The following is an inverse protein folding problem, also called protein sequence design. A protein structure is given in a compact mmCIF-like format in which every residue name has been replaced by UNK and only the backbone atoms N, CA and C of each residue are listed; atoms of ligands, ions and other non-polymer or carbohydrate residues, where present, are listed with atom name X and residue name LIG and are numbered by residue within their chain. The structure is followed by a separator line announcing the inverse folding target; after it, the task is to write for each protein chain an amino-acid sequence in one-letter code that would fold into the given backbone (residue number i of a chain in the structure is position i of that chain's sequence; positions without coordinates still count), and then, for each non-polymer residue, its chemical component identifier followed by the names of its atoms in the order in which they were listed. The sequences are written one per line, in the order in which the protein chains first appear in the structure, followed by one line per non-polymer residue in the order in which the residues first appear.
data_IF_453626465036
#
_entry.id   IF_453626465036
#
_cell.length_a   1.000
_cell.length_b   1.000
_cell.length_c   1.000
_cell.angle_alpha   90.00
_cell.angle_beta   90.00
_cell.angle_gamma   90.00
#
_symmetry.space_group_name_H-M   'P 1'
#
loop_
_entity.id
_entity.type
_entity.pdbx_description
1 polymer ?
#
# COMPACT_ATOMS: atom_id res chain seq x y z
N UNK A 1 -1.80 16.44 3.28
CA UNK A 1 -0.40 16.86 2.68
C UNK A 1 0.28 15.46 2.45
N UNK A 2 0.75 16.16 0.63
CA UNK A 2 1.40 14.99 -0.18
C UNK A 2 3.19 15.19 -0.29
N UNK A 3 3.99 14.44 0.27
CA UNK A 3 4.90 14.89 -0.12
C UNK A 3 5.64 13.79 -1.14
N UNK A 4 6.99 13.93 -1.35
CA UNK A 4 7.48 13.27 -2.36
C UNK A 4 9.14 13.32 -2.11
N UNK A 5 9.85 12.48 -2.88
CA UNK A 5 11.11 12.47 -3.00
C UNK A 5 11.16 12.45 -4.60
N UNK A 6 12.40 13.05 -4.81
CA UNK A 6 13.32 13.34 -6.47
C UNK A 6 14.81 13.70 -6.44
N UNK A 7 15.01 13.24 -7.79
CA UNK A 7 16.62 14.14 -7.63
C UNK A 7 16.20 15.11 -8.45
N UNK A 8 16.58 16.05 -8.42
CA UNK A 8 16.58 17.44 -9.35
C UNK A 8 17.34 18.22 -10.14
N UNK A 9 18.31 18.49 -8.98
CA UNK A 9 19.25 19.40 -9.93
C UNK A 9 20.82 19.09 -8.81
N UNK A 10 21.79 19.37 -9.84
CA UNK A 10 23.49 19.66 -8.83
C UNK A 10 22.96 20.91 -8.05
N UNK A 11 24.58 20.63 -7.56
CA UNK A 11 25.17 22.29 -6.06
C UNK A 11 24.89 23.20 -7.44
N UNK A 12 25.47 23.22 -8.49
CA UNK A 12 25.16 24.76 -9.16
C UNK A 12 23.62 24.74 -10.12
N UNK A 13 22.76 24.23 -9.28
CA UNK A 13 21.47 24.51 -10.59
C UNK A 13 21.67 23.55 -12.01
N UNK A 14 22.20 22.98 -12.33
CA UNK A 14 22.86 22.21 -13.68
C UNK A 14 21.93 20.78 -13.89
N UNK A 15 21.56 20.45 -14.87
CA UNK A 15 21.37 19.09 -15.05
C UNK A 15 22.00 18.22 -15.46
N UNK A 16 23.38 18.49 -15.90
CA UNK A 16 24.45 17.45 -16.16
C UNK A 16 25.01 16.70 -14.86
N UNK A 17 25.19 17.55 -13.74
CA UNK A 17 25.81 17.46 -12.62
C UNK A 17 27.12 17.75 -12.58
N UNK A 18 27.81 17.75 -11.08
CA UNK A 18 28.44 18.42 -10.38
C UNK A 18 29.36 17.63 -9.74
N UNK A 19 29.62 17.70 -8.59
CA UNK A 19 30.42 16.35 -7.80
C UNK A 19 29.70 15.38 -7.39
N UNK A 20 29.88 14.27 -6.85
CA UNK A 20 29.44 12.93 -6.19
C UNK A 20 28.74 13.40 -4.91
N UNK A 21 27.34 12.73 -4.80
CA UNK A 21 27.10 13.21 -3.45
C UNK A 21 26.36 14.17 -3.52
N UNK A 22 25.27 14.13 -2.73
CA UNK A 22 24.70 15.98 -2.04
C UNK A 22 25.24 16.82 -1.62
N UNK A 23 25.80 17.74 -2.33
CA UNK A 23 26.53 19.18 -1.88
C UNK A 23 25.53 20.03 -0.98
N UNK A 24 24.05 20.19 -1.07
CA UNK A 24 23.43 20.64 -1.14
C UNK A 24 22.53 20.84 0.21
N UNK A 25 22.15 19.53 0.21
CA UNK A 25 21.04 18.50 1.31
C UNK A 25 19.86 19.46 0.21
N UNK A 26 20.20 19.41 -1.11
CA UNK A 26 19.18 19.37 -2.07
C UNK A 26 18.73 19.08 -2.98
N UNK A 27 19.97 18.13 -3.77
CA UNK A 27 19.92 17.36 -5.02
C UNK A 27 18.91 16.81 -5.15
N UNK A 28 18.92 15.18 -4.11
CA UNK A 28 18.21 14.36 -4.02
C UNK A 28 17.60 14.72 -2.21
N UNK A 29 16.10 15.29 -2.56
CA UNK A 29 15.82 15.49 -1.32
C UNK A 29 13.41 15.54 -1.24
N UNK A 30 13.55 15.48 0.00
CA UNK A 30 11.87 15.38 0.12
C UNK A 30 11.15 16.75 0.38
N UNK A 31 10.20 16.72 -0.66
CA UNK A 31 9.56 18.24 -0.13
C UNK A 31 7.83 17.97 -0.61
N UNK A 32 7.03 19.27 -0.72
CA UNK A 32 5.62 19.05 -1.10
C UNK A 32 5.77 18.77 -2.27
N UNK A 33 4.33 18.13 -2.35
CA UNK A 33 4.21 17.69 -4.01
C UNK A 33 3.89 18.88 -4.43
N UNK A 34 3.73 19.09 -5.75
CA UNK A 34 3.96 20.94 -6.51
C UNK A 34 3.23 20.70 -7.70
N UNK A 35 2.60 21.71 -8.10
CA UNK A 35 1.54 21.59 -9.08
C UNK A 35 2.39 21.97 -10.64
N UNK A 36 2.33 21.18 -11.00
CA UNK A 36 2.94 20.93 -13.07
C UNK A 36 2.34 19.94 -13.90
N UNK A 37 2.57 20.25 -15.00
CA UNK A 37 1.76 19.17 -15.73
C UNK A 37 2.08 17.45 -16.35
N UNK A 38 2.18 17.40 -14.87
CA UNK A 38 1.89 15.97 -14.26
C UNK A 38 0.67 15.18 -15.50
N UNK A 39 1.10 13.91 -15.79
CA UNK A 39 0.43 13.38 -17.21
C UNK A 39 -0.10 11.72 -16.75
N UNK A 40 1.00 11.21 -15.55
CA UNK A 40 0.61 10.11 -15.61
C UNK A 40 1.30 9.68 -13.94
N UNK A 41 0.25 8.33 -13.36
CA UNK A 41 1.18 8.05 -12.21
C UNK A 41 1.13 6.38 -12.24
N UNK A 42 2.23 5.82 -12.14
CA UNK A 42 2.14 4.39 -11.88
C UNK A 42 1.99 4.29 -10.53
N UNK A 43 1.13 3.12 -10.16
CA UNK A 43 0.65 2.93 -8.89
C UNK A 43 1.40 1.49 -8.73
N UNK A 44 1.85 1.24 -7.28
CA UNK A 44 2.31 -0.22 -7.40
C UNK A 44 0.80 -0.67 -6.90
N UNK A 45 0.65 -2.31 -7.64
CA UNK A 45 -0.23 -2.96 -7.20
C UNK A 45 -0.25 -3.33 -5.92
N UNK A 46 0.81 -3.87 -5.46
CA UNK A 46 0.89 -4.34 -3.52
C UNK A 46 1.68 -3.43 -2.74
N UNK A 47 0.97 -2.94 -1.71
CA UNK A 47 0.87 -2.54 -0.85
C UNK A 47 2.68 -2.43 0.22
N UNK A 48 2.55 -3.50 0.14
CA UNK A 48 4.50 -3.36 0.68
C UNK A 48 5.14 -3.20 -0.15
N UNK A 49 4.99 -3.57 -1.65
CA UNK A 49 5.72 -2.48 -2.86
C UNK A 49 6.00 -0.95 -2.50
N UNK A 50 4.73 -0.46 -2.50
CA UNK A 50 4.50 0.37 -2.74
C UNK A 50 5.33 1.45 -1.35
N UNK A 51 4.55 0.72 -0.01
CA UNK A 51 5.67 1.13 1.56
C UNK A 51 7.02 1.10 1.32
N UNK A 52 7.69 0.30 0.64
CA UNK A 52 8.75 -0.22 0.95
C UNK A 52 9.90 1.12 -0.51
N UNK A 53 8.93 1.01 -1.64
CA UNK A 53 9.51 1.53 -2.41
C UNK A 53 9.43 3.17 -1.49
N UNK A 54 9.04 4.18 -0.67
CA UNK A 54 8.56 4.98 -0.39
C UNK A 54 9.40 5.43 0.77
N UNK A 55 9.56 4.24 1.56
CA UNK A 55 10.86 3.84 2.54
C UNK A 55 12.30 4.14 1.87
N UNK A 56 12.50 3.50 0.94
CA UNK A 56 13.69 3.42 0.15
C UNK A 56 14.00 4.43 -0.08
N UNK A 57 13.36 5.70 -0.68
CA UNK A 57 13.28 6.89 -1.61
C UNK A 57 13.97 7.98 -0.43
N UNK A 58 12.97 7.60 1.26
CA UNK A 58 13.12 8.58 1.80
C UNK A 58 14.76 8.53 2.52
N UNK A 59 15.03 6.71 2.48
CA UNK A 59 16.70 7.11 2.70
C UNK A 59 17.56 7.31 2.25
N UNK A 60 17.23 7.37 0.71
CA UNK A 60 18.17 7.86 -0.34
C UNK A 60 18.23 9.65 -0.29
N UNK A 61 17.49 9.84 0.29
CA UNK A 61 17.07 11.28 0.28
C UNK A 61 17.63 11.91 1.45
N UNK A 62 17.76 11.58 2.64
CA UNK A 62 18.49 11.42 4.35
C UNK A 62 19.77 11.06 4.11
N UNK A 63 20.58 10.31 2.91
CA UNK A 63 21.76 10.47 2.76
C UNK A 63 22.82 10.91 1.47
N UNK A 64 23.47 12.14 2.07
CA UNK A 64 24.13 13.08 1.45
C UNK A 64 24.97 12.51 0.44
N UNK A 65 25.37 10.87 0.63
CA UNK A 65 26.39 10.29 -0.80
C UNK A 65 25.33 10.21 -1.67
N UNK A 66 24.15 10.48 -1.72
CA UNK A 66 23.17 10.34 -3.18
C UNK A 66 23.45 11.78 -3.44
N UNK A 67 24.22 12.06 -4.87
CA UNK A 67 23.59 13.32 -5.31
C UNK A 67 22.96 13.35 -6.67
N UNK A 68 22.59 14.76 -7.10
CA UNK A 68 21.99 14.56 -8.46
C UNK A 68 23.46 14.94 -10.20
N UNK A 69 22.78 13.84 -10.80
CA UNK A 69 23.87 13.94 -12.10
C UNK A 69 23.28 13.08 -13.65
N UNK A 70 23.27 13.79 -14.33
CA UNK A 70 22.72 13.42 -15.98
C UNK A 70 23.77 12.36 -16.21
N UNK A 71 24.88 12.92 -16.46
CA UNK A 71 26.29 12.15 -16.76
C UNK A 71 26.49 11.05 -15.65
N UNK A 72 26.81 11.09 -14.81
CA UNK A 72 26.88 9.71 -13.74
C UNK A 72 25.47 9.07 -12.93
N UNK A 73 24.49 9.47 -13.50
CA UNK A 73 23.42 8.54 -13.08
C UNK A 73 22.91 7.62 -12.79
N UNK A 74 23.95 6.26 -13.26
CA UNK A 74 23.57 4.89 -12.68
C UNK A 74 24.78 4.98 -11.29
N UNK A 75 25.52 5.43 -10.79
CA UNK A 75 26.46 5.50 -10.23
C UNK A 75 25.76 5.29 -8.52
N UNK A 76 24.90 5.64 -8.34
CA UNK A 76 23.97 5.53 -7.42
C UNK A 76 23.56 4.24 -6.99
N UNK A 77 23.06 3.44 -8.44
CA UNK A 77 22.48 2.35 -8.13
C UNK A 77 23.27 1.11 -8.16
N UNK A 78 25.06 1.55 -8.69
CA UNK A 78 25.80 0.64 -8.56
C UNK A 78 26.31 0.70 -6.95
N UNK A 79 26.25 1.46 -6.25
CA UNK A 79 26.97 1.56 -5.01
C UNK A 79 25.95 1.05 -4.21
N UNK A 80 24.22 1.56 -4.43
CA UNK A 80 23.53 0.62 -3.61
C UNK A 80 23.79 -0.82 -3.46
N UNK A 81 23.72 -1.41 -5.27
CA UNK A 81 23.49 -2.77 -5.53
C UNK A 81 25.12 -3.48 -4.59
N UNK A 82 25.79 -2.76 -4.55
CA UNK A 82 27.20 -3.01 -3.24
C UNK A 82 26.80 -3.49 -1.86
N UNK A 83 25.74 -2.97 -1.73
CA UNK A 83 25.16 -2.71 -0.07
C UNK A 83 23.74 -3.45 -0.03
N UNK A 84 23.71 -4.62 -0.85
CA UNK A 84 22.35 -5.40 -1.42
C UNK A 84 21.49 -4.46 -0.90
N UNK A 85 21.26 -3.02 -1.56
CA UNK A 85 20.43 -1.96 -1.67
C UNK A 85 19.75 -1.58 0.00
N UNK A 86 20.93 -1.54 0.63
CA UNK A 86 20.83 -1.26 2.00
C UNK A 86 21.05 0.56 2.31
N UNK A 87 20.57 1.16 1.51
CA UNK A 87 20.32 3.05 1.45
C UNK A 87 21.04 3.49 2.07
N UNK A 88 20.61 3.21 3.44
CA UNK A 88 21.51 3.91 4.57
C UNK A 88 23.00 3.66 4.72
N UNK A 89 23.45 2.25 4.29
CA UNK A 89 25.13 1.86 4.18
C UNK A 89 25.28 2.18 3.17
N UNK A 90 25.18 3.10 2.31
CA UNK A 90 25.96 3.72 1.01
C UNK A 90 26.75 4.99 1.58
N UNK A 91 27.86 4.78 1.50
CA UNK A 91 29.05 6.13 2.00
C UNK A 91 29.80 6.94 0.81
N UNK A 92 29.72 5.82 -0.27
CA UNK A 92 30.51 6.72 -1.32
C UNK A 92 30.13 7.53 -1.69
N UNK A 93 30.25 8.69 -2.27
CA UNK A 93 29.50 9.23 -2.78
C UNK A 93 29.03 9.29 -4.83
N UNK A 94 27.68 9.45 -4.78
CA UNK A 94 27.33 8.62 -5.92
C UNK A 94 25.70 9.64 -6.40
N UNK A 95 25.47 9.63 -7.73
CA UNK A 95 24.62 10.16 -8.06
C UNK A 95 23.61 9.49 -8.97
N UNK A 96 22.23 10.15 -8.60
CA UNK A 96 21.00 9.82 -9.32
C UNK A 96 20.60 11.30 -10.55
N UNK A 97 19.86 10.68 -11.27
CA UNK A 97 18.77 11.27 -12.09
C UNK A 97 17.47 10.98 -12.03
N UNK A 98 16.47 11.71 -11.74
CA UNK A 98 14.94 11.66 -11.58
C UNK A 98 14.63 10.13 -12.11
N UNK A 99 14.93 9.31 -13.28
CA UNK A 99 14.42 8.06 -13.72
C UNK A 99 15.46 6.93 -13.25
N UNK A 100 16.87 7.45 -13.11
CA UNK A 100 17.38 6.33 -12.50
C UNK A 100 17.34 6.00 -10.73
N UNK A 101 17.04 7.13 -10.63
CA UNK A 101 16.30 7.21 -9.22
C UNK A 101 14.74 5.94 -9.29
N UNK A 102 14.12 6.04 -9.85
CA UNK A 102 12.96 4.99 -9.74
C UNK A 102 13.02 3.93 -10.36
N UNK A 103 14.44 3.40 -10.99
CA UNK A 103 14.86 2.71 -11.50
C UNK A 103 15.15 2.17 -10.37
N UNK A 104 15.98 2.24 -9.81
CA UNK A 104 16.90 2.09 -8.68
C UNK A 104 15.59 1.44 -7.14
N UNK A 105 15.11 2.23 -7.27
CA UNK A 105 13.83 1.47 -6.12
C UNK A 105 13.23 0.75 -6.61
N UNK A 106 12.66 0.70 -7.86
CA UNK A 106 11.89 -0.72 -8.65
C UNK A 106 12.95 -1.92 -7.73
N UNK A 107 14.04 -2.28 -8.88
CA UNK A 107 15.35 -3.00 -9.25
C UNK A 107 15.47 -3.33 -7.23
N UNK A 108 15.51 -2.37 -6.32
CA UNK A 108 15.60 -2.82 -4.86
C UNK A 108 14.31 -3.63 -4.42
N UNK A 109 13.59 -3.49 -5.31
CA UNK A 109 12.03 -4.47 -5.01
C UNK A 109 11.96 -5.94 -5.59
N UNK A 110 12.97 -6.05 -6.50
CA UNK A 110 13.32 -7.28 -7.25
C UNK A 110 12.64 -7.73 -8.52
N UNK A 111 11.77 -6.37 -8.94
CA UNK A 111 11.45 -6.03 -9.85
C UNK A 111 12.20 -5.90 -11.31
N UNK A 112 12.11 -6.72 -12.10
CA UNK A 112 12.67 -6.57 -13.42
C UNK A 112 12.35 -5.61 -14.58
N UNK A 113 13.08 -4.18 -14.10
CA UNK A 113 12.75 -3.07 -15.10
C UNK A 113 14.70 -2.70 -15.87
N UNK A 114 14.03 -2.41 -17.38
CA UNK A 114 15.27 -2.23 -18.11
C UNK A 114 16.44 -0.96 -17.06
N UNK A 115 17.32 -0.87 -17.27
CA UNK A 115 18.48 -0.19 -16.55
C UNK A 115 18.24 1.15 -17.10
N UNK A 116 18.40 1.22 -18.45
CA UNK A 116 17.95 2.60 -19.33
C UNK A 116 16.60 2.98 -19.26
N UNK A 117 16.34 3.92 -18.14
CA UNK A 117 14.79 4.12 -17.87
C UNK A 117 15.13 6.21 -17.92
N UNK A 118 14.19 6.48 -18.37
CA UNK A 118 14.49 7.75 -18.79
C UNK A 118 12.79 8.71 -18.83
N UNK A 119 12.39 9.31 -18.66
CA UNK A 119 11.00 9.59 -18.50
C UNK A 119 10.03 9.93 -20.02
N UNK A 120 10.61 9.90 -20.76
CA UNK A 120 10.17 9.99 -22.61
C UNK A 120 10.16 8.08 -22.82
N UNK A 121 10.57 7.44 -22.03
CA UNK A 121 10.26 5.82 -22.61
C UNK A 121 10.21 4.99 -21.29
N UNK A 122 9.53 6.02 -20.46
CA UNK A 122 9.25 5.24 -19.23
C UNK A 122 7.84 4.06 -19.26
N UNK A 123 6.50 4.84 -20.40
CA UNK A 123 5.70 3.93 -20.01
C UNK A 123 5.68 1.84 -20.55
N UNK A 124 6.08 1.54 -21.80
CA UNK A 124 6.63 0.68 -22.28
C UNK A 124 7.14 -0.43 -20.95
N UNK A 125 8.39 -0.07 -20.46
CA UNK A 125 8.80 -0.43 -18.99
C UNK A 125 8.19 -0.64 -17.88
N UNK A 126 7.57 0.27 -17.76
CA UNK A 126 6.78 0.04 -16.08
C UNK A 126 5.46 -0.66 -16.60
N UNK A 127 4.76 -0.56 -17.43
CA UNK A 127 3.97 -1.29 -17.87
C UNK A 127 4.12 -3.12 -18.29
N UNK A 128 5.16 -3.39 -19.03
CA UNK A 128 5.58 -4.52 -18.97
C UNK A 128 6.28 -5.32 -17.77
N UNK A 129 6.20 -4.11 -16.49
CA UNK A 129 6.15 -5.59 -15.33
C UNK A 129 4.83 -6.11 -14.64
N UNK A 130 4.29 -5.77 -15.41
CA UNK A 130 2.87 -6.22 -14.76
C UNK A 130 2.68 -5.77 -13.04
N UNK A 131 3.69 -5.18 -12.20
CA UNK A 131 3.90 -4.73 -10.77
C UNK A 131 3.23 -3.36 -10.87
N UNK A 132 2.86 -2.39 -11.83
CA UNK A 132 1.86 -1.21 -11.60
C UNK A 132 1.18 -1.02 -12.41
N UNK A 133 -0.28 -0.18 -12.24
CA UNK A 133 -1.49 0.42 -12.56
C UNK A 133 -0.81 0.99 -13.14
N UNK A 134 -1.14 1.73 -14.02
CA UNK A 134 -1.09 3.20 -15.07
C UNK A 134 -2.24 3.80 -15.05
N UNK A 135 -2.54 5.01 -14.38
CA UNK A 135 -3.54 5.81 -13.79
C UNK A 135 -3.05 7.51 -15.17
N UNK A 136 -4.26 7.72 -16.09
CA UNK A 136 -4.23 9.07 -16.15
C UNK A 136 -4.01 10.01 -14.90
N UNK A 137 -2.96 10.91 -14.70
CA UNK A 137 -2.94 11.93 -13.57
C UNK A 137 -3.99 13.01 -14.48
N UNK A 138 -4.92 13.64 -12.49
CA UNK A 138 -6.00 14.67 -12.65
C UNK A 138 -5.50 15.54 -12.10
N UNK A 139 -5.78 16.66 -11.74
CA UNK A 139 -5.36 17.49 -11.10
C UNK A 139 -6.23 17.70 -9.89
N UNK A 140 -5.58 17.66 -8.29
CA UNK A 140 -6.39 17.30 -6.94
C UNK A 140 -6.89 15.68 -6.78
N UNK A 141 -6.70 14.83 -7.95
CA UNK A 141 -6.98 13.18 -7.37
C UNK A 141 -5.87 13.05 -6.22
N UNK A 142 -6.67 12.10 -5.29
CA UNK A 142 -5.67 11.18 -4.46
C UNK A 142 -4.54 10.66 -4.62
N UNK A 143 -3.18 11.16 -4.65
CA UNK A 143 -2.07 10.64 -4.83
C UNK A 143 -1.50 9.73 -3.22
N UNK A 144 -1.34 8.16 -3.56
CA UNK A 144 -1.11 7.00 -2.94
C UNK A 144 0.47 7.23 -2.29
N UNK A 145 0.93 6.44 -0.95
CA UNK A 145 2.18 6.36 -1.14
C UNK A 145 2.80 5.02 -2.03
N UNK A 146 3.91 5.69 -2.53
CA UNK A 146 4.75 4.57 -3.41
C UNK A 146 4.07 4.90 -4.87
N UNK A 147 2.63 5.62 -5.13
CA UNK A 147 2.78 6.86 -6.64
C UNK A 147 4.00 7.40 -7.40
N UNK A 148 4.67 6.69 -8.50
CA UNK A 148 5.33 7.39 -9.22
C UNK A 148 4.61 8.20 -10.25
N UNK A 149 5.01 9.58 -10.13
CA UNK A 149 4.39 10.70 -11.11
C UNK A 149 5.35 11.11 -11.42
N UNK A 150 4.64 11.31 -13.06
CA UNK A 150 5.17 11.31 -14.42
C UNK A 150 4.86 13.00 -15.04
N UNK A 151 5.99 13.77 -15.15
CA UNK A 151 5.46 14.56 -16.23
C UNK A 151 6.34 14.65 -16.90
N UNK A 152 6.25 15.05 -18.23
CA UNK A 152 7.65 15.00 -19.25
C UNK A 152 9.00 16.14 -18.81
N UNK A 153 9.96 14.81 -18.92
CA UNK A 153 11.30 15.58 -18.25
C UNK A 153 11.69 15.16 -17.09
N UNK A 154 10.41 15.28 -16.50
CA UNK A 154 10.62 14.84 -15.03
C UNK A 154 9.87 13.74 -14.40
N UNK A 155 10.22 12.94 -13.21
CA UNK A 155 9.55 12.20 -12.56
C UNK A 155 9.82 12.04 -11.16
N UNK A 156 8.51 11.46 -9.97
CA UNK A 156 8.74 11.94 -8.59
C UNK A 156 8.19 10.42 -8.05
N UNK A 157 8.60 10.45 -6.68
CA UNK A 157 7.86 9.26 -5.99
C UNK A 157 7.28 9.96 -4.61
N UNK A 158 5.72 9.28 -4.69
CA UNK A 158 4.71 9.98 -3.37
C UNK A 158 6.06 8.98 -1.82
N UNK A 159 5.93 9.81 -1.16
CA UNK A 159 6.65 9.27 0.04
C UNK A 159 5.57 9.01 1.39
N UNK A 160 4.78 10.23 1.19
CA UNK A 160 4.10 10.55 2.32
C UNK A 160 2.57 11.14 1.72
N UNK A 161 1.30 10.67 2.14
CA UNK A 161 -0.32 11.28 2.02
C UNK A 161 -1.17 10.74 3.13
N UNK A 162 -2.03 11.70 2.37
CA UNK A 162 -3.46 11.89 3.61
C UNK A 162 -4.34 10.19 2.89
N UNK A 163 -4.00 10.46 1.60
CA UNK A 163 -4.74 9.65 0.83
C UNK A 163 -4.97 7.86 1.50
N UNK A 164 -6.09 7.67 2.02
CA UNK A 164 -6.38 6.17 2.25
C UNK A 164 -6.77 5.59 1.49
N UNK A 165 -6.50 3.95 1.52
CA UNK A 165 -6.57 2.99 0.81
C UNK A 165 -8.43 2.61 1.09
N UNK A 166 -9.13 2.82 0.10
CA UNK A 166 -10.23 2.72 -0.01
C UNK A 166 -10.77 1.04 0.21
N UNK A 167 -10.82 0.28 1.27
CA UNK A 167 -11.46 -0.75 1.11
C UNK A 167 -12.99 -1.40 1.40
N UNK A 168 -12.90 -2.14 1.22
CA UNK A 168 -14.26 -3.11 1.43
C UNK A 168 -14.22 -3.73 2.94
N UNK A 169 -14.94 -3.34 3.76
CA UNK A 169 -15.37 -3.45 5.50
C UNK A 169 -16.58 -4.71 5.59
N UNK A 170 -16.56 -5.73 6.13
CA UNK A 170 -17.63 -5.96 6.44
C UNK A 170 -17.97 -6.13 8.36
N UNK A 171 -18.94 -5.71 9.10
CA UNK A 171 -19.29 -5.80 10.31
C UNK A 171 -19.03 -7.01 10.61
N UNK A 172 -18.43 -7.72 11.74
CA UNK A 172 -18.75 -8.78 12.51
C UNK A 172 -18.23 -8.98 14.07
N UNK A 173 -18.88 -10.45 14.33
CA UNK A 173 -18.56 -10.32 15.87
C UNK A 173 -19.03 -9.58 16.89
N UNK A 174 -19.75 -9.25 16.57
CA UNK A 174 -21.46 -8.66 17.13
C UNK A 174 -22.48 -8.52 16.31
N UNK A 175 -23.60 -8.27 17.33
CA UNK A 175 -25.26 -8.35 16.95
C UNK A 175 -25.51 -7.17 15.85
N UNK A 176 -24.75 -5.81 16.99
CA UNK A 176 -24.77 -4.67 16.33
C UNK A 176 -23.62 -3.85 16.76
N UNK A 177 -22.71 -3.40 15.69
CA UNK A 177 -21.28 -2.40 16.45
C UNK A 177 -22.17 -1.20 15.95
N UNK A 178 -21.68 0.25 17.93
CA UNK A 178 -21.90 1.17 17.68
C UNK A 178 -20.81 2.19 16.64
N UNK A 179 -21.14 3.04 15.82
CA UNK A 179 -20.85 4.14 15.18
C UNK A 179 -20.98 5.26 15.90
N UNK A 180 -19.82 5.55 15.82
CA UNK A 180 -19.68 7.51 16.67
C UNK A 180 -19.32 8.60 15.44
N UNK A 181 -19.54 9.19 16.18
CA UNK A 181 -19.13 10.47 15.34
C UNK A 181 -17.67 11.06 15.43
N UNK A 182 -16.88 10.30 16.33
CA UNK A 182 -15.50 10.55 16.58
C UNK A 182 -14.61 9.60 17.15
N UNK A 183 -13.69 9.18 17.16
CA UNK A 183 -12.50 8.23 17.04
C UNK A 183 -12.43 8.18 18.49
N UNK A 184 -13.64 8.37 19.62
CA UNK A 184 -13.49 7.87 20.98
C UNK A 184 -14.41 6.78 21.55
N UNK A 185 -14.32 6.28 22.75
CA UNK A 185 -15.25 5.32 23.22
C UNK A 185 -16.48 6.28 23.73
N UNK A 186 -16.11 7.46 23.69
CA UNK A 186 -16.75 8.61 24.74
C UNK A 186 -17.45 9.21 23.86
N UNK A 187 -17.54 9.06 22.51
CA UNK A 187 -17.52 9.87 21.41
C UNK A 187 -19.59 9.67 21.36
N UNK A 188 -19.95 10.79 20.50
CA UNK A 188 -21.34 10.53 20.07
C UNK A 188 -21.43 9.73 19.72
N UNK A 189 -22.83 8.86 19.54
CA UNK A 189 -23.31 7.76 19.16
C UNK A 189 -23.55 8.70 17.31
N UNK A 190 -23.31 7.78 16.35
CA UNK A 190 -24.29 8.35 15.29
C UNK A 190 -26.21 7.77 15.57
N UNK A 191 -26.80 8.63 15.13
CA UNK A 191 -28.01 8.22 15.33
C UNK A 191 -28.75 7.74 14.24
N UNK A 192 -28.47 7.20 13.11
CA UNK A 192 -28.41 6.41 12.10
C UNK A 192 -28.10 5.19 12.13
N UNK A 193 -28.08 4.00 11.60
CA UNK A 193 -28.36 2.61 11.45
C UNK A 193 -27.18 2.16 12.51
N UNK A 194 -27.14 1.63 13.48
CA UNK A 194 -25.97 0.40 14.06
C UNK A 194 -25.66 -0.50 12.94
N UNK A 195 -24.44 -0.69 12.64
CA UNK A 195 -24.13 -1.73 11.82
C UNK A 195 -24.58 -3.16 12.24
N UNK A 196 -24.97 -4.35 11.71
CA UNK A 196 -24.99 -5.16 11.99
C UNK A 196 -23.78 -6.21 10.95
N UNK A 197 -23.65 -7.05 11.94
CA UNK A 197 -22.94 -8.13 11.21
C UNK A 197 -23.26 -8.54 10.35
N UNK A 198 -22.25 -8.52 9.13
CA UNK A 198 -22.87 -8.91 7.60
C UNK A 198 -22.85 -7.63 7.10
N UNK A 199 -23.24 -6.45 7.47
CA UNK A 199 -23.10 -5.15 6.98
C UNK A 199 -21.78 -4.78 6.08
N UNK A 200 -22.13 -4.45 5.18
CA UNK A 200 -20.94 -4.17 4.16
C UNK A 200 -20.51 -2.49 4.01
N UNK A 201 -19.81 -1.67 4.44
CA UNK A 201 -19.10 -0.60 3.88
C UNK A 201 -17.64 -0.41 4.04
N UNK A 202 -17.66 1.36 3.31
CA UNK A 202 -15.91 1.58 2.97
C UNK A 202 -15.54 2.28 3.86
N UNK A 203 -14.05 1.73 4.38
CA UNK A 203 -12.70 1.97 5.20
C UNK A 203 -12.18 3.23 3.99
N UNK A 204 -12.35 4.29 5.17
CA UNK A 204 -12.01 5.21 4.19
C UNK A 204 -10.67 6.08 4.82
N UNK A 205 -10.27 5.76 6.40
CA UNK A 205 -9.24 6.39 7.51
C UNK A 205 -9.56 5.23 8.21
N UNK A 206 -8.30 6.21 9.03
CA UNK A 206 -8.11 4.98 10.50
C UNK A 206 -7.76 6.30 11.37
N UNK A 207 -7.98 6.15 12.68
CA UNK A 207 -7.83 7.07 13.66
C UNK A 207 -8.02 5.90 15.58
N UNK A 208 -6.07 5.95 15.91
CA UNK A 208 -6.28 5.05 17.01
C UNK A 208 -6.55 3.88 16.49
N UNK A 209 -7.98 3.29 17.51
CA UNK A 209 -8.89 1.55 17.38
C UNK A 209 -9.83 2.02 16.62
N UNK A 210 -9.82 2.91 16.04
CA UNK A 210 -11.21 3.29 15.26
C UNK A 210 -10.59 3.30 13.50
N UNK A 211 -11.85 2.69 12.78
CA UNK A 211 -11.64 3.15 11.14
C UNK A 211 -12.99 4.15 11.27
N UNK A 212 -12.74 5.02 10.23
CA UNK A 212 -13.66 5.58 9.74
C UNK A 212 -13.83 5.22 8.33
N UNK A 213 -15.34 4.88 8.17
CA UNK A 213 -16.62 4.18 7.55
C UNK A 213 -17.38 5.26 6.61
N UNK A 214 -17.26 4.65 5.55
CA UNK A 214 -18.60 5.46 4.60
C UNK A 214 -18.99 4.57 4.09
N UNK A 215 -20.46 4.50 5.18
CA UNK A 215 -21.95 3.77 4.84
C UNK A 215 -22.68 4.00 3.61
N UNK A 216 -22.62 5.20 3.16
CA UNK A 216 -24.04 5.93 1.99
C UNK A 216 -22.90 7.04 1.67
N UNK A 217 -23.30 7.72 0.53
CA UNK A 217 -22.87 8.99 0.49
C UNK A 217 -22.99 10.14 1.26
N UNK A 218 -23.62 9.68 2.30
CA UNK A 218 -24.17 11.16 3.47
C UNK A 218 -23.86 10.78 4.63
N UNK A 219 -23.39 9.28 5.15
CA UNK A 219 -23.34 8.91 6.24
C UNK A 219 -22.02 8.30 6.43
N UNK A 220 -20.87 8.94 7.11
CA UNK A 220 -19.90 8.61 7.91
C UNK A 220 -20.05 8.52 9.57
N UNK A 221 -18.92 7.93 9.74
CA UNK A 221 -18.53 7.69 11.07
C UNK A 221 -17.41 6.67 11.42
N UNK A 222 -16.88 6.33 12.67
CA UNK A 222 -15.81 5.85 13.26
C UNK A 222 -16.90 4.40 13.75
N UNK A 223 -15.89 3.50 13.63
CA UNK A 223 -16.21 1.90 13.87
C UNK A 223 -15.22 1.25 14.69
N UNK A 224 -15.07 0.57 15.89
CA UNK A 224 -13.89 -0.22 16.22
C UNK A 224 -13.36 -0.89 15.68
N UNK A 225 -11.84 -0.78 15.37
CA UNK A 225 -11.21 -1.89 13.90
C UNK A 225 -11.52 -3.75 14.68
N UNK A 226 -11.81 -3.90 15.99
CA UNK A 226 -12.09 -5.31 16.61
C UNK A 226 -13.30 -5.58 15.46
N UNK A 227 -14.11 -4.92 15.18
CA UNK A 227 -15.82 -4.91 15.01
C UNK A 227 -16.23 -5.23 12.96
N UNK A 228 -13.92 -5.11 12.47
CA UNK A 228 -14.18 -5.22 11.42
C UNK A 228 -13.52 -5.96 10.57
N UNK A 229 -13.49 -6.67 9.21
CA UNK A 229 -12.85 -7.57 8.77
C UNK A 229 -13.10 -7.16 7.14
N UNK A 230 -11.59 -6.93 6.75
CA UNK A 230 -11.38 -6.72 5.25
C UNK A 230 -12.09 -7.73 4.55
N UNK A 231 -12.95 -7.25 3.72
CA UNK A 231 -12.96 -7.64 1.99
C UNK A 231 -12.11 -7.68 1.33
N UNK A 232 -11.80 -8.71 1.50
CA UNK A 232 -10.18 -9.24 0.13
C UNK A 232 -11.05 -9.77 -1.13
N UNK A 233 -10.02 -9.58 -2.18
CA UNK A 233 -10.46 -10.14 -3.50
C UNK A 233 -10.67 -11.96 -3.26
N UNK A 234 -11.17 -12.16 -3.49
CA UNK A 234 -11.80 -13.89 -2.87
C UNK A 234 -10.54 -14.61 -3.33
N UNK A 235 -10.01 -15.41 -2.56
CA UNK A 235 -8.72 -17.01 -2.91
C UNK A 235 -9.92 -17.69 -2.48
N UNK A 236 -9.84 -18.67 -3.32
CA UNK A 236 -10.18 -20.11 -3.10
C UNK A 236 -9.38 -21.11 -2.87
N UNK A 237 -10.40 -22.16 -1.83
CA UNK A 237 -9.35 -22.99 -0.69
C UNK A 237 -10.27 -24.30 -1.09
N UNK A 238 -10.02 -25.32 -1.20
CA UNK A 238 -10.53 -26.61 -0.66
C UNK A 238 -10.63 -27.75 0.47
N UNK A 239 -11.18 -27.67 0.98
CA UNK A 239 -11.44 -28.17 2.16
C UNK A 239 -10.70 -29.39 2.20
N UNK A 240 -9.96 -30.15 2.92
CA UNK A 240 -9.16 -31.62 3.31
C UNK A 240 -10.26 -32.19 3.94
N UNK A 241 -10.31 -31.98 4.84
CA UNK A 241 -11.51 -32.82 5.88
C UNK A 241 -12.51 -31.55 6.58
N UNK A 242 -13.66 -32.43 6.83
CA UNK A 242 -14.62 -31.58 7.10
C UNK A 242 -14.42 -30.84 8.30
N UNK A 243 -15.24 -29.97 8.22
CA UNK A 243 -14.63 -28.90 9.09
C UNK A 243 -15.86 -27.94 9.65
N UNK A 244 -16.21 -27.50 10.95
CA UNK A 244 -17.12 -26.47 11.34
C UNK A 244 -16.90 -24.90 10.74
N UNK A 245 -17.98 -24.55 10.45
CA UNK A 245 -17.96 -23.12 9.83
C UNK A 245 -18.88 -22.28 11.37
N UNK A 246 -17.82 -21.59 11.78
CA UNK A 246 -18.32 -21.09 13.09
C UNK A 246 -18.65 -19.16 13.07
N UNK A 247 -19.37 -18.83 13.68
CA UNK A 247 -19.69 -17.10 13.83
C UNK A 247 -18.40 -15.96 13.90
N UNK A 248 -17.44 -16.81 14.71
CA UNK A 248 -16.00 -16.35 14.82
C UNK A 248 -14.82 -16.78 14.73
N UNK A 249 -13.70 -17.03 14.76
CA UNK A 249 -12.50 -17.15 14.40
C UNK A 249 -12.23 -17.79 15.62
N UNK A 250 -12.45 -19.19 16.11
CA UNK A 250 -11.98 -19.98 17.45
C UNK A 250 -13.05 -21.30 17.72
N UNK A 251 -12.61 -22.05 18.23
CA UNK A 251 -13.42 -23.61 18.61
C UNK A 251 -14.63 -22.87 19.76
N UNK A 252 -14.31 -22.37 20.35
CA UNK A 252 -15.21 -21.90 21.23
C UNK A 252 -16.64 -21.45 21.00
N UNK A 253 -16.55 -20.59 19.75
CA UNK A 253 -17.70 -20.01 18.85
C UNK A 253 -18.53 -21.03 18.34
N UNK A 254 -20.18 -20.63 18.74
CA UNK A 254 -21.13 -21.33 17.84
C UNK A 254 -20.66 -22.00 16.50
N UNK A 255 -20.83 -23.12 16.27
CA UNK A 255 -21.12 -23.38 15.10
C UNK A 255 -22.32 -22.70 14.07
N UNK A 256 -21.97 -22.42 12.77
CA UNK A 256 -23.93 -21.97 12.19
C UNK A 256 -23.92 -23.00 10.90
N UNK A 257 -22.58 -24.27 10.82
CA UNK A 257 -22.73 -24.86 9.80
C UNK A 257 -21.48 -26.04 9.58
N UNK A 258 -21.48 -26.76 8.62
CA UNK A 258 -20.28 -27.24 8.45
C UNK A 258 -19.99 -27.71 6.77
N UNK A 259 -18.62 -27.74 6.33
CA UNK A 259 -18.12 -28.21 5.17
C UNK A 259 -17.24 -29.60 5.34
N UNK A 260 -17.78 -29.81 4.04
CA UNK A 260 -17.54 -30.93 3.84
C UNK A 260 -16.15 -31.26 3.22
N UNK A 261 -15.43 -31.85 3.05
CA UNK A 261 -13.60 -32.28 2.50
C UNK A 261 -13.97 -32.26 0.64
N UNK A 262 -13.63 -31.59 0.31
CA UNK A 262 -13.17 -31.57 -1.62
C UNK A 262 -14.42 -30.47 -1.80
N UNK A 263 -14.96 -29.55 -1.04
CA UNK A 263 -15.64 -28.22 -1.08
C UNK A 263 -14.53 -27.61 -1.46
N UNK A 264 -14.66 -26.70 -2.59
CA UNK A 264 -14.31 -25.25 -2.82
C UNK A 264 -15.14 -24.30 -2.23
N UNK A 265 -13.58 -23.38 -1.51
CA UNK A 265 -14.69 -22.21 -0.69
C UNK A 265 -13.85 -21.11 -1.07
N UNK A 266 -14.78 -19.59 -0.82
CA UNK A 266 -14.27 -18.55 -1.01
C UNK A 266 -13.76 -18.00 0.14
N UNK A 267 -12.71 -17.44 -0.26
CA UNK A 267 -11.53 -16.94 1.20
C UNK A 267 -11.43 -15.60 1.07
N UNK A 268 -11.89 -15.22 2.31
CA UNK A 268 -12.48 -13.70 2.28
C UNK A 268 -11.28 -12.69 2.62
N UNK A 269 -10.92 -13.32 4.05
CA UNK A 269 -9.81 -12.75 4.60
C UNK A 269 -9.30 -13.88 5.84
N UNK A 270 -7.99 -13.62 6.43
CA UNK A 270 -7.59 -14.43 7.31
C UNK A 270 -7.84 -13.63 9.25
N UNK A 271 -7.93 -14.28 10.13
CA UNK A 271 -7.89 -14.05 11.26
C UNK A 271 -7.38 -15.01 12.60
N UNK A 272 -6.68 -14.39 13.09
CA UNK A 272 -5.77 -15.36 13.96
C UNK A 272 -7.28 -15.17 15.50
N UNK A 273 -7.21 -16.51 15.92
CA UNK A 273 -8.22 -16.61 17.42
C UNK A 273 -6.91 -16.35 18.11
N UNK A 274 -7.52 -16.44 19.44
CA UNK A 274 -7.22 -16.43 20.96
C UNK A 274 -6.10 -17.24 20.86
N UNK A 275 -5.77 -17.98 20.75
CA UNK A 275 -4.85 -19.07 20.62
C UNK A 275 -3.89 -19.50 19.61
N UNK A 276 -3.71 -17.98 19.28
CA UNK A 276 -2.90 -17.61 17.59
C UNK A 276 -3.17 -18.42 16.04
N UNK A 277 -4.29 -19.39 16.40
CA UNK A 277 -3.99 -20.47 15.17
C UNK A 277 -4.98 -19.57 14.36
N UNK A 278 -4.58 -19.74 12.91
CA UNK A 278 -5.72 -19.01 11.71
C UNK A 278 -6.83 -19.51 11.44
N UNK A 279 -7.71 -18.85 11.36
CA UNK A 279 -9.04 -19.21 10.44
C UNK A 279 -9.36 -18.32 9.08
N UNK A 280 -9.85 -18.99 8.62
CA UNK A 280 -10.43 -18.21 7.18
C UNK A 280 -11.73 -17.55 7.72
N UNK A 281 -12.11 -16.66 7.05
CA UNK A 281 -13.32 -15.61 6.74
C UNK A 281 -13.91 -16.26 5.56
N UNK A 282 -14.64 -17.06 5.48
CA UNK A 282 -14.87 -17.89 4.49
C UNK A 282 -16.81 -17.36 3.76
N UNK A 283 -16.90 -17.22 2.27
CA UNK A 283 -18.47 -17.22 1.78
C UNK A 283 -18.60 -18.84 2.66
N UNK A 284 -20.30 -18.59 2.81
CA UNK A 284 -20.97 -19.63 2.93
C UNK A 284 -22.21 -19.45 3.26
N UNK A 285 -23.02 -20.63 2.39
CA UNK A 285 -24.40 -20.21 1.98
C UNK A 285 -24.42 -18.83 1.47
N UNK A 286 -25.48 -18.16 1.85
CA UNK A 286 -25.94 -16.57 1.91
C UNK A 286 -25.47 -15.63 2.53
N UNK A 287 -24.48 -15.56 3.56
CA UNK A 287 -23.73 -15.21 4.45
C UNK A 287 -22.40 -15.21 4.63
N UNK A 288 -21.52 -15.35 5.74
CA UNK A 288 -19.96 -15.66 6.23
C UNK A 288 -20.06 -16.50 7.32
N UNK A 289 -19.10 -16.76 7.69
CA UNK A 289 -18.48 -17.46 8.53
C UNK A 289 -17.01 -18.04 8.39
N UNK A 290 -16.69 -18.77 10.21
CA UNK A 290 -15.14 -18.53 10.11
C UNK A 290 -15.11 -20.34 10.05
N UNK A 291 -13.89 -20.82 9.52
CA UNK A 291 -12.87 -22.03 9.28
C UNK A 291 -11.94 -21.70 10.00
N UNK A 292 -11.56 -23.18 10.51
CA UNK A 292 -10.24 -23.39 10.67
C UNK A 292 -9.38 -23.70 9.30
N UNK A 293 -8.04 -22.62 9.10
CA UNK A 293 -7.44 -22.77 8.25
C UNK A 293 -6.33 -24.05 7.75
N UNK A 294 -6.48 -24.49 9.18
CA UNK A 294 -5.61 -25.53 8.99
C UNK A 294 -6.56 -27.22 7.97
N UNK A 295 -7.54 -26.99 7.86
CA UNK A 295 -8.41 -28.14 7.29
C UNK A 295 -8.79 -27.32 5.61
N UNK A 296 -8.46 -26.07 4.92
CA UNK A 296 -8.59 -25.48 3.94
C UNK A 296 -7.27 -25.36 3.09
N UNK A 297 -6.55 -25.97 2.00
CA UNK A 297 -5.97 -25.67 1.16
C UNK A 297 -6.16 -24.57 0.32
N UNK A 298 -5.54 -23.32 0.50
CA UNK A 298 -5.32 -22.23 -0.74
C UNK A 298 -5.02 -23.16 -1.79
N UNK A 299 -6.10 -22.69 -2.89
CA UNK A 299 -5.86 -23.30 -4.46
C UNK A 299 -4.73 -22.19 -5.09
#
# INVERSE_FOLDING_TARGET
MVKIVHARIDENGNIMGGKAGDQTGKEVVKQDFYDADWHTVYRPKEVAVAKHLAKNAELIAQNNAYGYSQGERYTGYEEARKKDFQFDKVTTPCCFDCSSLQMTLIRAEGINIKKELFTWNMDAPMVATGQFDKIPYQKGMALKVGDIVLKTGHVVIVVESDAYDVWVGECYGVQYAPVYAQASPTGDRCTWPTLATGNLFEVIGESGDYYHIRITTTHYGYIRKAYVLRKTTAKTGTVTSSVYVRQNAGASYKAIGVLNAKQTVEICDTKKAANGADWYYIKYKDGYGFSSARYIKVN
#
